data_IF_292014666645
#
_entry.id   IF_292014666645
#
_cell.length_a   1.000
_cell.length_b   1.000
_cell.length_c   1.000
_cell.angle_alpha   90.00
_cell.angle_beta   90.00
_cell.angle_gamma   90.00
#
_symmetry.space_group_name_H-M   'P 1'
#
loop_
_entity.id
_entity.type
_entity.pdbx_description
1 polymer ?
#
# COMPACT_ATOMS: atom_id res chain seq x y z
N UNK A 1 11.49 13.52 14.08
CA UNK A 1 9.93 12.85 14.31
C UNK A 1 10.02 11.88 14.11
N UNK A 2 9.72 11.76 15.15
CA UNK A 2 9.26 9.85 15.49
C UNK A 2 8.15 9.32 14.68
N UNK A 3 7.23 9.81 14.93
CA UNK A 3 5.61 9.64 13.87
C UNK A 3 5.96 10.06 12.53
N UNK A 4 7.23 10.19 11.68
CA UNK A 4 7.33 10.46 10.02
C UNK A 4 6.90 9.21 9.33
N UNK A 5 5.84 9.56 8.77
CA UNK A 5 5.36 8.51 7.39
C UNK A 5 6.01 8.29 5.82
N UNK A 6 5.92 9.68 5.65
CA UNK A 6 5.96 9.95 3.77
C UNK A 6 7.39 9.99 3.88
N UNK A 7 7.72 9.67 2.38
CA UNK A 7 9.30 10.09 1.78
C UNK A 7 9.78 11.06 2.62
N UNK A 8 11.06 11.31 2.13
CA UNK A 8 11.89 12.93 2.57
C UNK A 8 11.97 13.86 0.84
N UNK A 9 10.75 13.79 -0.31
CA UNK A 9 11.09 14.10 -1.32
C UNK A 9 10.47 16.07 -0.83
N UNK A 10 11.16 16.80 -1.96
CA UNK A 10 10.49 18.09 -1.76
C UNK A 10 10.10 19.00 -2.93
N UNK A 11 9.05 18.73 -3.25
CA UNK A 11 8.34 19.88 -4.47
C UNK A 11 8.29 20.90 -4.85
N UNK A 12 9.34 21.81 -4.73
CA UNK A 12 9.35 22.96 -4.75
C UNK A 12 8.24 24.02 -5.30
N UNK A 13 7.28 23.42 -6.49
CA UNK A 13 6.15 23.53 -7.37
C UNK A 13 4.94 23.79 -6.29
N UNK A 14 4.42 22.63 -5.21
CA UNK A 14 3.59 22.32 -4.23
C UNK A 14 3.70 22.99 -3.06
N UNK A 15 5.10 23.65 -3.00
CA UNK A 15 5.76 24.86 -1.68
C UNK A 15 5.03 26.16 -2.34
N UNK A 16 5.21 26.42 -3.19
CA UNK A 16 4.74 27.58 -4.30
C UNK A 16 3.42 27.57 -4.17
N UNK A 17 2.67 26.96 -4.59
CA UNK A 17 1.24 27.43 -4.91
C UNK A 17 0.52 26.71 -3.11
N UNK A 18 0.84 26.20 -2.22
CA UNK A 18 0.78 26.42 -1.03
C UNK A 18 0.94 27.39 -0.20
N UNK A 19 1.88 27.74 -0.11
CA UNK A 19 2.98 29.27 0.44
C UNK A 19 3.61 28.47 1.60
N UNK A 20 3.65 27.11 1.95
CA UNK A 20 4.61 26.85 3.00
C UNK A 20 5.17 25.50 2.30
N UNK A 21 6.22 24.82 3.00
CA UNK A 21 7.24 23.79 2.56
C UNK A 21 6.08 22.62 3.08
N UNK A 22 6.00 21.87 2.50
CA UNK A 22 6.07 20.04 2.92
C UNK A 22 6.20 19.47 2.10
N UNK A 23 6.74 18.39 3.00
CA UNK A 23 7.83 17.35 2.58
C UNK A 23 7.12 15.98 2.57
N UNK A 24 7.51 15.32 1.78
CA UNK A 24 7.38 13.91 1.72
C UNK A 24 5.52 13.30 0.64
N UNK A 25 6.26 12.11 0.42
CA UNK A 25 4.90 11.49 -0.53
C UNK A 25 4.46 10.68 0.45
N UNK A 26 3.16 9.87 0.71
CA UNK A 26 2.83 8.54 1.34
C UNK A 26 2.90 7.73 0.11
N UNK A 27 4.11 6.75 0.23
CA UNK A 27 4.95 6.00 -0.71
C UNK A 27 3.82 4.49 -1.07
N UNK A 28 2.49 4.60 0.12
CA UNK A 28 1.84 3.58 -0.33
C UNK A 28 0.43 4.27 -0.79
N UNK A 29 0.48 5.33 -1.31
CA UNK A 29 -0.45 6.13 -2.33
C UNK A 29 -0.01 6.76 -3.69
N UNK A 30 1.16 6.31 -3.87
CA UNK A 30 1.99 7.07 -4.82
C UNK A 30 2.44 5.83 -6.31
N UNK A 31 1.65 4.72 -6.80
CA UNK A 31 1.46 3.56 -7.72
C UNK A 31 0.60 3.97 -8.08
N UNK A 32 0.70 3.61 -9.72
CA UNK A 32 -0.12 4.13 -10.97
C UNK A 32 -1.08 2.73 -10.86
N UNK A 33 -2.21 2.86 -9.75
CA UNK A 33 -3.28 2.13 -9.53
C UNK A 33 -4.15 2.41 -9.02
N UNK A 34 -5.43 3.09 -9.68
CA UNK A 34 -6.10 3.67 -9.50
C UNK A 34 -5.65 5.08 -8.50
N UNK A 35 -4.73 5.44 -9.25
CA UNK A 35 -4.02 6.89 -8.73
C UNK A 35 -4.57 8.00 -8.36
N UNK A 36 -4.44 8.55 -7.02
CA UNK A 36 -5.25 9.60 -6.78
C UNK A 36 -6.48 9.69 -7.33
N UNK A 37 -7.32 8.75 -6.49
CA UNK A 37 -8.80 8.50 -6.49
C UNK A 37 -9.72 7.88 -5.04
N UNK A 38 -8.96 7.45 -4.05
CA UNK A 38 -10.03 6.94 -3.32
C UNK A 38 -8.76 7.22 -2.04
N UNK A 39 -9.57 7.61 -0.77
CA UNK A 39 -8.85 7.59 0.50
C UNK A 39 -7.18 8.32 0.43
N UNK A 40 -7.20 9.42 -0.31
CA UNK A 40 -5.84 10.25 -0.13
C UNK A 40 -6.23 11.84 -0.45
N UNK A 41 -5.64 12.42 0.11
CA UNK A 41 -6.00 14.56 0.17
C UNK A 41 -4.73 14.84 -0.83
N UNK A 42 -5.45 15.89 -1.68
CA UNK A 42 -4.59 17.06 -2.33
C UNK A 42 -3.80 17.74 -1.68
N UNK A 43 -4.16 17.96 -0.43
CA UNK A 43 -3.49 18.91 0.08
C UNK A 43 -1.74 18.09 0.23
N UNK A 44 -0.61 18.27 0.19
CA UNK A 44 0.70 18.13 -0.09
C UNK A 44 1.56 17.91 1.36
N UNK A 45 0.60 18.46 2.51
CA UNK A 45 1.28 18.45 3.82
C UNK A 45 0.52 17.64 4.37
N UNK A 46 -0.54 16.70 3.80
CA UNK A 46 -1.12 15.71 4.60
C UNK A 46 -0.36 14.55 4.60
N UNK A 47 -0.78 13.32 5.54
CA UNK A 47 -0.02 11.74 5.62
C UNK A 47 -0.37 10.91 4.82
N UNK A 48 -1.57 11.38 3.43
CA UNK A 48 -1.93 10.32 2.69
C UNK A 48 -1.80 11.06 1.32
N UNK A 49 -1.39 12.38 1.11
CA UNK A 49 -1.02 13.04 0.05
C UNK A 49 -0.09 12.14 -1.06
N UNK A 50 -0.63 11.62 -2.21
CA UNK A 50 -0.20 10.56 -3.20
C UNK A 50 0.82 10.97 -4.18
N UNK A 51 1.57 12.53 -3.85
CA UNK A 51 2.50 12.78 -4.97
C UNK A 51 2.09 13.48 -5.87
N UNK A 52 2.26 14.46 -7.07
CA UNK A 52 1.81 15.00 -8.13
C UNK A 52 1.35 13.89 -9.51
N UNK A 53 2.49 12.95 -9.57
CA UNK A 53 1.90 11.68 -10.37
C UNK A 53 2.46 10.69 -9.33
N UNK A 54 1.52 9.46 -10.49
CA UNK A 54 2.34 7.88 -9.93
C UNK A 54 3.90 8.18 -10.28
N UNK A 55 4.48 6.95 -8.89
CA UNK A 55 5.90 7.13 -9.31
C UNK A 55 6.51 8.03 -9.36
N UNK A 56 6.27 9.43 -8.70
CA UNK A 56 6.91 10.84 -8.69
C UNK A 56 8.19 10.52 -7.29
N UNK A 57 7.57 9.14 -6.75
CA UNK A 57 9.04 9.17 -5.45
C UNK A 57 10.00 7.84 -6.03
N UNK A 58 11.12 8.17 -5.69
CA UNK A 58 12.27 7.58 -6.14
C UNK A 58 12.11 5.90 -5.90
N UNK A 59 11.28 5.64 -4.08
CA UNK A 59 11.27 4.40 -3.69
C UNK A 59 10.18 3.73 -4.45
N UNK A 60 8.99 4.13 -4.90
CA UNK A 60 8.40 3.62 -5.86
C UNK A 60 8.59 3.35 -6.92
N UNK A 61 9.36 4.00 -7.64
CA UNK A 61 9.73 4.07 -8.81
C UNK A 61 10.54 2.42 -8.62
N UNK A 62 11.69 2.23 -7.71
CA UNK A 62 12.77 1.40 -7.45
C UNK A 62 12.01 0.29 -7.77
N UNK A 63 10.56 0.17 -6.64
CA UNK A 63 9.63 -0.95 -5.83
C UNK A 63 9.25 -2.01 -7.84
N UNK A 64 8.46 -0.67 -8.65
CA UNK A 64 8.31 -0.70 -10.44
C UNK A 64 9.14 -1.74 -10.66
N UNK A 65 9.87 -0.68 -10.70
CA UNK A 65 11.31 -1.47 -11.53
C UNK A 65 11.81 -2.90 -11.17
N UNK A 66 11.65 -3.02 -10.52
CA UNK A 66 11.96 -4.48 -9.43
C UNK A 66 10.89 -5.43 -10.01
N UNK A 67 9.89 -5.24 -9.62
CA UNK A 67 8.63 -6.30 -9.94
C UNK A 67 8.65 -6.36 -11.47
N UNK A 68 8.87 -4.88 -12.28
CA UNK A 68 9.04 -5.28 -13.80
C UNK A 68 9.45 -6.03 -14.16
N UNK A 69 11.11 -6.14 -13.48
CA UNK A 69 12.27 -6.89 -14.39
C UNK A 69 12.12 -8.28 -13.55
N UNK A 70 11.46 -8.61 -12.58
CA UNK A 70 10.62 -10.52 -12.50
C UNK A 70 9.42 -10.89 -12.61
N UNK A 71 8.88 -9.83 -13.40
CA UNK A 71 7.20 -10.32 -13.20
C UNK A 71 7.28 -11.80 -13.89
N UNK A 72 7.74 -11.92 -14.99
CA UNK A 72 8.35 -13.34 -15.18
C UNK A 72 8.06 -14.38 -14.57
N UNK A 73 8.34 -14.06 -13.69
CA UNK A 73 9.19 -15.72 -12.32
C UNK A 73 8.20 -14.91 -11.00
N UNK A 74 7.80 -13.89 -10.62
CA UNK A 74 7.24 -13.25 -9.39
C UNK A 74 5.94 -14.15 -9.11
N UNK A 75 6.28 -14.46 -7.76
CA UNK A 75 5.29 -15.77 -7.43
C UNK A 75 4.41 -15.09 -6.39
N UNK A 76 4.93 -14.39 -5.56
CA UNK A 76 3.82 -13.91 -4.36
C UNK A 76 5.08 -12.20 -3.89
N UNK A 77 3.98 -11.41 -3.73
CA UNK A 77 4.70 -10.27 -3.15
C UNK A 77 3.58 -9.88 -1.84
N UNK A 78 4.69 -9.27 -0.73
CA UNK A 78 3.89 -8.89 0.57
C UNK A 78 4.70 -7.69 0.68
N UNK A 79 3.14 -6.58 1.19
CA UNK A 79 4.21 -5.27 1.71
C UNK A 79 3.41 -5.21 3.10
N UNK A 80 4.46 -5.33 3.74
CA UNK A 80 4.69 -5.19 5.60
C UNK A 80 4.62 -4.19 6.05
N UNK A 81 3.31 -3.97 6.71
CA UNK A 81 3.02 -2.45 7.47
C UNK A 81 2.82 -3.11 8.81
N UNK A 82 2.63 -2.18 9.83
CA UNK A 82 2.22 -2.29 11.30
C UNK A 82 1.46 -0.75 11.30
N UNK A 83 0.32 -0.46 12.49
CA UNK A 83 0.04 -1.71 13.67
C UNK A 83 -1.46 -2.49 12.86
N UNK A 84 -1.81 -3.84 13.78
CA UNK A 84 -3.33 -3.94 13.07
C UNK A 84 -3.47 -5.81 13.21
N UNK A 85 -2.35 -6.20 12.87
CA UNK A 85 -2.15 -8.21 12.87
C UNK A 85 -3.33 -8.30 12.46
N UNK A 86 -3.17 -7.84 10.82
CA UNK A 86 -3.99 -8.05 9.48
C UNK A 86 -3.14 -9.05 8.69
N UNK A 87 -3.42 -9.78 8.07
CA UNK A 87 -3.33 -10.81 6.56
C UNK A 87 -4.58 -10.01 5.51
N UNK A 88 -4.00 -9.32 4.95
CA UNK A 88 -4.58 -8.23 3.88
C UNK A 88 -4.35 -8.51 2.23
N UNK A 89 -5.31 -8.44 1.25
CA UNK A 89 -5.33 -8.77 0.26
C UNK A 89 -6.16 -7.85 -0.61
N UNK A 90 -5.52 -7.55 -2.23
CA UNK A 90 -6.60 -6.45 -2.71
C UNK A 90 -8.40 -6.67 -3.33
N UNK A 91 -8.97 -6.03 -3.99
CA UNK A 91 -8.24 -4.31 -4.39
C UNK A 91 -8.92 -3.53 -2.98
N UNK A 92 -7.94 -2.59 -2.99
CA UNK A 92 -8.14 -1.51 -1.84
C UNK A 92 -9.77 -0.96 -2.43
N UNK A 93 -10.03 -0.72 -3.24
CA UNK A 93 -11.24 -0.32 -3.85
C UNK A 93 -12.49 -1.36 -4.00
N UNK A 94 -12.37 -2.35 -3.04
CA UNK A 94 -13.63 -3.07 -3.06
C UNK A 94 -13.80 -3.98 -3.63
N UNK A 95 -13.04 -3.99 -5.29
CA UNK A 95 -13.16 -4.71 -6.26
C UNK A 95 -12.78 -6.62 -5.77
N UNK A 96 -13.12 -7.16 -6.05
CA UNK A 96 -12.95 -8.70 -5.65
C UNK A 96 -12.20 -9.28 -6.86
N UNK A 97 -10.64 -9.29 -6.57
CA UNK A 97 -10.03 -10.39 -7.66
C UNK A 97 -10.60 -11.50 -8.16
N UNK A 98 -10.45 -12.38 -9.76
CA UNK A 98 -10.75 -13.54 -9.90
C UNK A 98 -10.49 -14.60 -9.12
N UNK A 99 -9.34 -14.46 -8.55
CA UNK A 99 -8.52 -15.72 -7.54
C UNK A 99 -8.61 -15.08 -6.39
N UNK A 100 -9.62 -14.51 -5.85
CA UNK A 100 -9.74 -13.94 -4.16
C UNK A 100 -10.14 -15.05 -3.60
N UNK A 101 -10.77 -16.11 -4.25
CA UNK A 101 -10.77 -17.46 -3.22
C UNK A 101 -9.31 -17.88 -2.59
N UNK A 102 -8.69 -18.17 -3.59
CA UNK A 102 -7.41 -18.50 -3.67
C UNK A 102 -6.52 -17.48 -2.78
N UNK A 103 -6.33 -15.75 -3.12
CA UNK A 103 -5.78 -15.22 -1.90
C UNK A 103 -6.51 -15.78 -0.85
N UNK A 104 -7.52 -15.79 -0.36
CA UNK A 104 -8.37 -16.10 0.51
C UNK A 104 -7.59 -17.24 1.65
N UNK A 105 -7.92 -18.35 0.77
CA UNK A 105 -6.98 -19.59 1.86
C UNK A 105 -5.49 -19.16 1.73
N UNK A 106 -4.93 -18.74 1.14
CA UNK A 106 -3.16 -18.87 1.29
C UNK A 106 -3.13 -17.70 2.48
N UNK A 107 -3.96 -16.45 2.48
CA UNK A 107 -4.03 -15.32 3.71
C UNK A 107 -4.71 -15.87 5.31
N UNK A 108 -5.66 -16.79 5.02
CA UNK A 108 -5.64 -17.46 5.97
C UNK A 108 -4.89 -18.48 6.80
N UNK A 109 -4.36 -19.72 5.40
CA UNK A 109 -3.33 -20.44 6.22
C UNK A 109 -2.00 -19.53 7.14
N UNK A 110 -1.45 -18.67 6.58
CA UNK A 110 -0.74 -17.34 6.95
C UNK A 110 -0.96 -16.84 8.59
N UNK A 111 -2.27 -16.40 8.62
CA UNK A 111 -2.81 -15.70 9.83
C UNK A 111 -3.22 -17.28 10.70
N UNK A 112 -3.88 -18.26 10.38
CA UNK A 112 -3.23 -19.42 11.59
C UNK A 112 -2.22 -19.83 11.92
N UNK A 113 -1.14 -19.62 10.97
CA UNK A 113 0.18 -20.08 11.34
C UNK A 113 1.19 -19.00 12.44
N UNK A 114 0.79 -17.87 12.49
CA UNK A 114 1.38 -16.88 13.06
C UNK A 114 0.27 -16.74 14.46
N UNK A 115 -0.25 -16.97 14.11
CA UNK A 115 -1.37 -17.44 15.54
C UNK A 115 -0.99 -18.52 16.55
N UNK A 116 -0.85 -19.44 15.80
CA UNK A 116 -0.21 -20.83 16.56
C UNK A 116 0.96 -20.00 17.04
N UNK A 117 1.89 -19.36 16.87
CA UNK A 117 2.92 -19.00 17.33
C UNK A 117 3.29 -18.06 18.33
N UNK A 118 1.94 -16.91 18.33
CA UNK A 118 2.29 -15.46 18.74
C UNK A 118 2.07 -15.12 20.10
N UNK A 119 2.93 -14.35 20.65
CA UNK A 119 2.71 -13.88 22.30
C UNK A 119 1.30 -14.05 23.15
N UNK A 120 1.45 -14.63 23.99
CA UNK A 120 0.28 -14.81 25.28
C UNK A 120 -0.68 -13.69 25.15
N UNK A 121 -0.32 -12.90 24.67
CA UNK A 121 -1.26 -11.44 25.34
C UNK A 121 -1.27 -11.00 23.37
N UNK A 122 -0.71 -11.07 22.20
CA UNK A 122 -0.93 -10.95 20.68
C UNK A 122 -2.17 -11.29 20.74
N UNK A 123 -3.36 -10.08 20.14
CA UNK A 123 -4.18 -10.63 19.50
C UNK A 123 -4.53 -11.23 18.09
N UNK A 124 -5.60 -11.97 17.91
CA UNK A 124 -5.55 -13.21 16.27
C UNK A 124 -5.31 -12.03 15.20
N UNK A 125 -4.83 -12.85 14.55
CA UNK A 125 -4.59 -12.05 12.78
C UNK A 125 -6.48 -11.78 12.34
N UNK A 126 -6.77 -10.90 11.97
CA UNK A 126 -8.09 -10.86 10.84
C UNK A 126 -7.42 -10.79 9.68
N UNK A 127 -8.24 -11.63 8.56
CA UNK A 127 -7.98 -11.35 7.65
C UNK A 127 -9.39 -11.41 6.10
N UNK A 128 -8.63 -10.76 5.21
CA UNK A 128 -9.83 -10.41 4.56
C UNK A 128 -9.30 -9.32 2.90
N UNK A 129 -10.04 -9.05 2.51
CA UNK A 129 -9.75 -7.75 1.86
C UNK A 129 -9.58 -6.42 2.33
N UNK A 130 -8.65 -5.59 2.32
CA UNK A 130 -8.25 -4.47 2.79
C UNK A 130 -9.19 -3.45 2.85
N UNK A 131 -9.87 -3.22 2.09
CA UNK A 131 -11.05 -2.19 1.99
C UNK A 131 -12.26 -3.13 3.01
N UNK A 132 -12.67 -4.02 2.97
CA UNK A 132 -13.70 -4.07 3.23
C UNK A 132 -13.41 -4.57 5.04
N UNK A 133 -11.78 -4.75 5.21
CA UNK A 133 -11.20 -5.07 6.60
C UNK A 133 -11.35 -3.50 7.29
N UNK A 134 -10.72 -2.42 6.45
CA UNK A 134 -10.25 -1.33 7.04
C UNK A 134 -11.25 -0.33 6.52
N UNK A 135 -11.16 0.76 4.97
CA UNK A 135 -11.24 1.21 4.25
C UNK A 135 -10.68 1.56 3.20
N UNK A 136 -11.27 2.50 2.10
CA UNK A 136 -11.08 2.26 0.66
C UNK A 136 -9.73 3.24 0.59
N UNK A 137 -9.16 2.93 -0.17
CA UNK A 137 -7.60 3.60 -0.53
C UNK A 137 -7.30 3.01 -2.70
N UNK A 138 -6.07 4.14 -2.65
CA UNK A 138 -5.76 3.97 -4.20
C UNK A 138 -4.24 3.89 -4.20
N UNK A 139 -3.44 3.66 -4.85
CA UNK A 139 -1.98 3.36 -5.43
C UNK A 139 -0.88 3.16 -4.36
N UNK A 140 -1.76 1.67 -3.69
CA UNK A 140 -0.77 1.19 -2.71
C UNK A 140 -0.30 -0.05 -3.49
N UNK A 141 0.95 -0.47 -2.83
CA UNK A 141 2.10 -0.83 -3.26
C UNK A 141 1.53 -2.48 -3.06
N UNK A 142 0.74 -3.60 -2.80
CA UNK A 142 -0.06 -4.25 -3.26
C UNK A 142 -0.82 -4.43 -4.62
N UNK A 143 -1.49 -3.80 -4.02
CA UNK A 143 -2.84 -3.05 -5.23
C UNK A 143 -2.11 -3.08 -6.34
N UNK A 144 -0.79 -2.51 -6.98
CA UNK A 144 0.09 -2.29 -8.05
C UNK A 144 0.52 -4.03 -8.94
N UNK A 145 1.13 -4.57 -7.56
CA UNK A 145 2.07 -5.80 -7.92
C UNK A 145 0.80 -6.86 -8.22
N UNK A 146 -0.25 -6.58 -8.02
CA UNK A 146 -1.22 -7.50 -7.92
C UNK A 146 -1.89 -7.43 -10.29
N UNK A 147 -1.80 -6.32 -10.33
CA UNK A 147 -2.30 -5.78 -11.67
C UNK A 147 -1.39 -5.65 -12.76
N UNK A 148 -0.15 -5.70 -11.92
CA UNK A 148 1.22 -5.86 -12.94
C UNK A 148 1.16 -7.28 -13.10
N UNK A 149 1.11 -8.66 -12.16
CA UNK A 149 1.06 -9.73 -12.17
C UNK A 149 0.16 -10.53 -13.10
N UNK A 150 -1.21 -9.60 -13.33
CA UNK A 150 -2.26 -10.55 -13.83
C UNK A 150 -2.76 -10.04 -15.27
#
# INVERSE_FOLDING_TARGET
NRLWRGTRSVNETTNAIHNRTCIGVDPNRNFDVNFNTLGVSSDPCFGTYPGHEAFSEVETRNIRDILSEYIDRLQIYMDIHSFGNYVLYGMDNATLPYNVVHQHYVAAAMGAQIDAVKLPKAPFYAVGNSNLMLYGTSGAASDYAYVSTS
#
